data_IF_813402653542
#
_entry.id   IF_813402653542
#
_cell.length_a   1.000
_cell.length_b   1.000
_cell.length_c   1.000
_cell.angle_alpha   90.00
_cell.angle_beta   90.00
_cell.angle_gamma   90.00
#
_symmetry.space_group_name_H-M   'P 1'
#
loop_
_entity.id
_entity.type
_entity.pdbx_description
1 polymer ?
#
# COMPACT_ATOMS: atom_id res chain seq x y z
N UNK A 1 3.45 4.94 -12.15
CA UNK A 1 3.12 4.60 -11.29
C UNK A 1 4.14 3.17 -10.43
N UNK A 2 2.58 1.78 -11.09
CA UNK A 2 3.04 0.64 -10.41
C UNK A 2 4.93 -0.42 -11.27
N UNK A 3 4.97 0.46 -11.94
CA UNK A 3 6.18 -0.25 -12.90
C UNK A 3 7.56 0.35 -11.99
N UNK A 4 7.12 1.83 -11.73
CA UNK A 4 8.47 2.28 -11.10
C UNK A 4 8.42 2.02 -9.51
N UNK A 5 7.64 2.08 -9.01
CA UNK A 5 7.34 1.50 -7.89
C UNK A 5 8.04 -0.10 -7.13
N UNK A 6 7.55 -1.11 -8.45
CA UNK A 6 8.43 -2.20 -8.23
C UNK A 6 10.04 -1.93 -8.43
N UNK A 7 10.08 -1.73 -9.51
CA UNK A 7 11.85 -1.04 -9.80
C UNK A 7 12.50 -0.34 -8.59
N UNK A 8 11.64 0.69 -8.16
CA UNK A 8 12.72 0.90 -6.95
C UNK A 8 12.88 -0.03 -5.40
N UNK A 9 11.31 -0.91 -5.15
CA UNK A 9 11.74 -1.99 -4.49
C UNK A 9 12.60 -2.92 -4.99
N UNK A 10 12.15 -3.52 -5.85
CA UNK A 10 13.58 -4.41 -6.32
C UNK A 10 14.88 -3.54 -6.51
N UNK A 11 15.37 -2.46 -6.02
CA UNK A 11 16.46 -1.67 -6.08
C UNK A 11 17.03 -1.87 -4.48
N UNK A 12 16.19 -1.58 -4.10
CA UNK A 12 16.41 -0.96 -2.61
C UNK A 12 15.56 -1.07 -0.66
N UNK A 13 14.66 -2.27 -1.96
CA UNK A 13 13.59 -2.78 -0.97
C UNK A 13 12.48 -1.45 -0.28
N UNK A 14 12.33 -0.41 -0.78
CA UNK A 14 11.66 0.58 -0.61
C UNK A 14 10.83 1.05 -2.08
N UNK A 15 9.19 0.76 -1.99
CA UNK A 15 8.55 0.99 -3.37
C UNK A 15 8.25 2.60 -4.07
N UNK A 16 8.56 3.42 -2.46
CA UNK A 16 8.64 4.79 -2.40
C UNK A 16 8.97 5.82 -3.79
N UNK A 17 8.19 6.20 -4.34
CA UNK A 17 8.79 7.41 -5.54
C UNK A 17 7.71 8.65 -6.06
N UNK A 18 8.87 9.40 -6.35
CA UNK A 18 7.92 10.94 -6.00
C UNK A 18 6.17 10.88 -6.87
N UNK A 19 6.39 9.98 -7.83
CA UNK A 19 4.81 9.85 -8.27
C UNK A 19 3.90 9.11 -7.72
N UNK A 20 3.86 9.05 -6.36
CA UNK A 20 3.37 7.80 -5.30
C UNK A 20 3.05 8.88 -3.85
N UNK A 21 1.69 9.06 -3.46
CA UNK A 21 1.52 8.65 -1.67
C UNK A 21 2.70 8.27 -0.86
N UNK A 22 3.40 8.85 0.36
CA UNK A 22 4.20 7.77 1.38
C UNK A 22 3.53 6.87 1.42
N UNK A 23 3.92 5.68 1.17
CA UNK A 23 3.60 4.18 1.50
C UNK A 23 4.43 3.53 2.44
N UNK A 24 4.20 3.70 3.62
CA UNK A 24 4.50 2.74 4.58
C UNK A 24 4.59 1.33 5.00
N UNK A 25 5.61 1.04 5.04
CA UNK A 25 5.45 -0.74 5.56
C UNK A 25 4.34 -0.65 6.36
N UNK A 26 3.44 -2.16 5.61
CA UNK A 26 2.89 -2.31 6.27
C UNK A 26 2.51 -3.09 7.36
N UNK A 27 2.27 -2.45 8.80
CA UNK A 27 2.05 -3.39 10.41
C UNK A 27 0.42 -3.46 10.25
N UNK A 28 0.41 -4.15 11.78
CA UNK A 28 -0.90 -4.64 11.92
C UNK A 28 -2.30 -3.80 12.82
N UNK A 29 -1.90 -2.58 13.17
CA UNK A 29 -2.50 -1.35 13.58
C UNK A 29 -3.11 -0.65 12.96
N UNK A 30 -2.40 -0.45 11.51
CA UNK A 30 -2.68 0.87 10.46
C UNK A 30 -2.87 -0.10 9.17
N UNK A 31 -2.36 -1.23 9.05
CA UNK A 31 -2.68 -1.95 7.95
C UNK A 31 -3.13 -0.90 6.42
N UNK A 32 -1.89 0.24 6.52
CA UNK A 32 -1.62 0.80 5.26
C UNK A 32 -1.82 0.20 3.80
N UNK A 33 -2.36 0.48 2.87
CA UNK A 33 -2.70 -0.42 2.02
C UNK A 33 -2.56 0.49 0.32
N UNK A 34 -1.47 0.40 -0.26
CA UNK A 34 -1.16 1.01 -1.35
C UNK A 34 -2.62 0.89 -2.85
N UNK A 35 -3.53 1.77 -2.40
CA UNK A 35 -4.44 1.66 -3.86
C UNK A 35 -4.21 2.18 -5.42
N UNK A 36 -3.54 1.30 -5.79
CA UNK A 36 -3.20 1.64 -7.09
C UNK A 36 -4.73 1.59 -8.37
N UNK A 37 -4.55 3.46 -8.38
CA UNK A 37 -5.73 3.95 -9.78
C UNK A 37 -5.01 4.42 -10.59
N UNK A 38 -6.33 5.44 -11.35
CA UNK A 38 -5.98 6.77 -11.59
C UNK A 38 -5.90 7.58 -10.98
N UNK A 39 -6.20 7.51 -9.73
CA UNK A 39 -5.36 8.49 -9.25
C UNK A 39 -5.10 7.51 -7.49
N UNK A 40 -3.93 7.35 -7.50
CA UNK A 40 -3.49 6.00 -6.13
C UNK A 40 -3.34 7.03 -4.65
N UNK A 41 -3.62 6.12 -3.91
CA UNK A 41 -3.32 6.74 -2.93
C UNK A 41 -3.14 5.50 -1.65
N UNK A 42 -2.83 6.06 -0.52
CA UNK A 42 -3.09 4.97 0.77
C UNK A 42 -3.98 4.91 1.32
N UNK A 43 -4.60 3.28 1.51
CA UNK A 43 -6.12 3.78 2.57
C UNK A 43 -5.76 2.91 3.82
N UNK A 44 -5.89 3.30 5.12
CA UNK A 44 -5.87 2.72 6.31
C UNK A 44 -6.59 1.40 6.47
N UNK A 45 -6.61 0.13 6.77
CA UNK A 45 -7.25 -0.95 6.94
C UNK A 45 -8.19 -1.24 5.48
N UNK A 46 -7.84 -0.87 4.49
CA UNK A 46 -8.60 -0.81 3.44
C UNK A 46 -10.09 -1.92 2.93
N UNK A 47 -9.60 -2.76 3.63
CA UNK A 47 -11.06 -4.32 4.11
C UNK A 47 -10.83 -4.77 5.29
N UNK A 48 -11.36 -3.83 6.44
CA UNK A 48 -11.51 -3.97 7.65
C UNK A 48 -12.84 -4.98 7.86
N UNK A 49 -13.91 -4.87 6.93
CA UNK A 49 -15.20 -5.56 7.10
C UNK A 49 -14.89 -6.66 6.62
N UNK A 50 -14.57 -7.03 5.77
CA UNK A 50 -14.21 -8.37 5.26
C UNK A 50 -13.35 -8.76 5.82
N UNK A 51 -12.00 -8.58 6.39
CA UNK A 51 -11.01 -9.25 7.36
C UNK A 51 -12.03 -8.98 8.82
N UNK A 52 -12.83 -8.57 9.12
CA UNK A 52 -13.75 -8.63 10.74
C UNK A 52 -14.65 -9.98 10.90
N UNK A 53 -14.84 -10.04 9.00
CA UNK A 53 -16.13 -11.21 9.44
C UNK A 53 -15.33 -12.43 8.96
N UNK A 54 -14.17 -12.52 8.07
CA UNK A 54 -13.57 -14.06 8.15
C UNK A 54 -12.65 -14.50 9.63
N UNK A 55 -12.73 -13.51 10.29
CA UNK A 55 -11.84 -13.87 11.46
C UNK A 55 -13.05 -14.30 12.63
N UNK A 56 -14.33 -14.14 12.14
CA UNK A 56 -15.38 -14.45 13.51
C UNK A 56 -15.26 -16.01 13.32
#
# INVERSE_FOLDING_TARGET
>A
QMSSAWLAFARSGDPNTEGLPAWAPYDTTTRATMLFNVESRVENDLNAGVRKVLQS
#
